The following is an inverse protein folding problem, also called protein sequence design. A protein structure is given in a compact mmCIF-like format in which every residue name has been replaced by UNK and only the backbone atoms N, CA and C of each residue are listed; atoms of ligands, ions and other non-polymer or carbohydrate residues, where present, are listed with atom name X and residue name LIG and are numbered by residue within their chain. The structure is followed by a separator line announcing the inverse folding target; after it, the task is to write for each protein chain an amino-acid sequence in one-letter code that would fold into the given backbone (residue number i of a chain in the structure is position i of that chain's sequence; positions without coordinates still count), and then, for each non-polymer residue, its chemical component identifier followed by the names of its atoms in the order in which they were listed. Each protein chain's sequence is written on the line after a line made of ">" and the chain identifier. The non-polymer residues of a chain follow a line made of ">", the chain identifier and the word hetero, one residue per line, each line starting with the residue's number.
data_IF_639246804453
#
_entry.id   IF_639246804453
#
_cell.length_a   1.000
_cell.length_b   1.000
_cell.length_c   1.000
_cell.angle_alpha   90.00
_cell.angle_beta   90.00
_cell.angle_gamma   90.00
#
_symmetry.space_group_name_H-M   'P 1'
#
loop_
_entity.id
_entity.type
_entity.pdbx_description
1 polymer ?
#
# COMPACT_ATOMS: atom_id res chain seq x y z
N UNK A 1 -2.50 14.75 -13.14
CA UNK A 1 -3.06 13.46 -12.54
C UNK A 1 -3.53 12.62 -13.91
N UNK A 2 -3.49 11.12 -13.34
CA UNK A 2 -3.88 10.32 -14.40
C UNK A 2 -5.59 9.87 -14.47
N UNK A 3 -5.93 10.25 -15.54
CA UNK A 3 -7.53 10.17 -15.98
C UNK A 3 -8.22 8.83 -15.44
N UNK A 4 -7.57 7.85 -15.25
CA UNK A 4 -7.96 6.36 -14.98
C UNK A 4 -9.00 6.32 -13.33
N UNK A 5 -9.64 5.41 -13.87
CA UNK A 5 -10.19 4.89 -11.92
C UNK A 5 -9.62 3.42 -11.30
N UNK A 6 -8.77 2.69 -12.22
CA UNK A 6 -8.10 1.68 -11.63
C UNK A 6 -7.04 1.42 -12.27
N UNK A 7 -5.36 1.21 -11.35
CA UNK A 7 -4.08 0.63 -11.76
C UNK A 7 -3.92 -0.59 -10.93
N UNK A 8 -2.79 -1.05 -11.69
CA UNK A 8 -2.01 -2.07 -11.24
C UNK A 8 -0.71 -1.28 -11.37
N UNK A 9 0.08 -1.06 -9.73
CA UNK A 9 1.24 -0.57 -9.97
C UNK A 9 2.08 -1.77 -9.56
N UNK A 10 3.20 -1.91 -10.22
CA UNK A 10 4.15 -3.43 -10.21
C UNK A 10 5.94 -2.44 -9.82
N UNK A 11 6.69 -3.20 -8.81
CA UNK A 11 8.09 -2.97 -8.69
C UNK A 11 8.40 -3.15 -9.92
N UNK A 12 9.80 -2.90 -10.05
CA UNK A 12 10.46 -2.94 -11.37
C UNK A 12 11.51 -3.93 -11.35
N UNK A 13 11.36 -4.90 -10.02
CA UNK A 13 12.15 -6.22 -9.81
C UNK A 13 11.21 -6.97 -9.46
N UNK A 14 10.46 -7.41 -10.27
CA UNK A 14 9.23 -8.42 -10.32
C UNK A 14 9.55 -9.46 -11.68
N UNK A 15 9.23 -10.46 -11.34
CA UNK A 15 8.76 -11.31 -12.54
C UNK A 15 6.95 -11.70 -12.42
N UNK A 16 6.63 -11.32 -13.71
CA UNK A 16 5.13 -11.80 -13.80
C UNK A 16 5.27 -13.23 -14.35
N UNK A 17 4.68 -14.11 -13.65
CA UNK A 17 4.18 -15.62 -14.10
C UNK A 17 2.94 -16.05 -14.50
N UNK A 18 2.08 -14.91 -14.15
CA UNK A 18 0.38 -15.62 -14.29
C UNK A 18 -0.25 -14.16 -15.10
N UNK A 19 -1.51 -14.44 -15.76
CA UNK A 19 -1.96 -13.88 -16.14
C UNK A 19 -2.44 -12.16 -14.74
N UNK A 20 -2.04 -10.65 -15.31
CA UNK A 20 -2.05 -9.70 -15.05
C UNK A 20 -3.34 -9.43 -15.20
N UNK A 21 -4.36 -10.42 -15.83
CA UNK A 21 -6.11 -10.20 -15.58
C UNK A 21 -6.74 -10.51 -14.38
N UNK A 22 -5.95 -11.27 -14.09
CA UNK A 22 -6.70 -12.21 -12.79
C UNK A 22 -6.28 -11.24 -11.49
N UNK A 23 -5.29 -10.37 -11.19
CA UNK A 23 -5.31 -9.11 -10.23
C UNK A 23 -5.82 -8.21 -10.89
N UNK A 24 -6.25 -7.75 -12.25
CA UNK A 24 -6.81 -6.55 -12.84
C UNK A 24 -8.75 -7.10 -12.18
N UNK A 25 -9.13 -8.29 -12.32
CA UNK A 25 -10.61 -8.83 -12.31
C UNK A 25 -10.42 -8.55 -11.07
N UNK A 26 -9.86 -8.48 -9.72
CA UNK A 26 -10.33 -8.23 -8.06
C UNK A 26 -11.44 -7.10 -8.46
N UNK A 27 -12.67 -7.00 -7.52
CA UNK A 27 -13.35 -6.27 -7.29
C UNK A 27 -12.78 -5.60 -5.89
N UNK A 28 -12.76 -4.65 -5.89
CA UNK A 28 -12.22 -3.46 -4.98
C UNK A 28 -13.45 -2.77 -3.70
N UNK A 29 -14.59 -2.75 -4.67
CA UNK A 29 -15.80 -2.29 -4.12
C UNK A 29 -15.34 -0.96 -3.30
N UNK A 30 -15.33 -0.47 -1.70
CA UNK A 30 -15.12 0.79 -1.30
C UNK A 30 -13.69 1.01 -1.16
N UNK A 31 -13.19 -0.38 -0.75
CA UNK A 31 -11.44 0.01 -0.78
C UNK A 31 -10.70 0.71 -2.00
N UNK A 32 -9.75 1.34 -1.50
CA UNK A 32 -8.32 2.44 -2.22
C UNK A 32 -7.61 1.41 -2.69
N UNK A 33 -7.26 0.24 -1.92
CA UNK A 33 -6.28 -0.75 -2.80
C UNK A 33 -6.34 -2.14 -1.85
N UNK A 34 -5.83 -3.03 -2.66
CA UNK A 34 -5.90 -4.48 -2.54
C UNK A 34 -3.82 -4.95 -2.65
N UNK A 35 -3.54 -5.52 -2.17
CA UNK A 35 -2.10 -5.90 -1.94
C UNK A 35 -2.12 -7.15 -0.87
N UNK A 36 -0.33 -8.07 -1.13
CA UNK A 36 -0.67 -9.02 -0.55
C UNK A 36 0.20 -8.97 1.36
N UNK A 37 -0.53 -9.73 1.90
CA UNK A 37 -0.14 -9.82 3.24
C UNK A 37 1.34 -9.57 2.81
N UNK A 38 2.78 -8.65 3.61
CA UNK A 38 3.89 -9.02 4.00
C UNK A 38 4.57 -9.99 5.02
N UNK A 39 4.64 -11.21 4.35
CA UNK A 39 5.18 -12.23 5.72
C UNK A 39 6.08 -11.95 6.49
N UNK A 40 7.23 -11.44 4.98
CA UNK A 40 8.81 -10.74 5.63
C UNK A 40 8.53 -9.89 7.15
N UNK A 41 7.70 -9.50 7.62
CA UNK A 41 7.36 -8.17 8.69
C UNK A 41 7.95 -8.36 9.72
N UNK A 42 8.26 -10.21 10.45
CA UNK A 42 8.72 -10.72 11.30
C UNK A 42 10.30 -10.37 11.89
N UNK A 43 10.46 -9.75 10.98
CA UNK A 43 11.95 -8.94 10.86
C UNK A 43 12.18 -8.23 11.39
N UNK A 44 10.53 -7.04 11.45
CA UNK A 44 11.04 -5.71 11.90
C UNK A 44 9.55 -5.25 12.34
N UNK A 45 9.11 -6.07 13.20
CA UNK A 45 7.76 -6.16 13.79
C UNK A 45 8.03 -5.14 14.39
N UNK A 46 8.86 -5.10 15.77
CA UNK A 46 8.69 -3.97 16.67
C UNK A 46 8.97 -2.55 16.12
N UNK A 47 9.82 -2.70 15.47
CA UNK A 47 9.80 -1.15 14.64
C UNK A 47 8.07 -0.45 13.94
N UNK A 48 7.62 -1.19 13.42
CA UNK A 48 6.31 -1.20 12.75
C UNK A 48 5.51 -0.93 13.63
N UNK A 49 5.40 -1.68 14.95
CA UNK A 49 4.55 -1.24 15.72
C UNK A 49 4.80 -0.48 16.32
N UNK A 50 6.37 0.80 16.81
CA UNK A 50 6.31 1.55 17.17
C UNK A 50 6.00 2.37 16.14
N UNK A 51 5.88 2.53 15.18
CA UNK A 51 4.82 3.52 14.10
C UNK A 51 3.41 3.41 14.00
N UNK A 52 2.78 2.31 15.31
CA UNK A 52 1.32 2.50 15.12
C UNK A 52 0.59 1.84 14.30
N UNK A 53 1.80 0.79 13.54
CA UNK A 53 1.47 -0.06 12.41
C UNK A 53 0.98 -1.27 13.02
N UNK A 54 -0.13 -2.51 12.29
CA UNK A 54 -0.93 -3.74 12.61
C UNK A 54 -0.10 -4.64 12.19
N UNK A 55 0.90 -5.77 12.56
CA UNK A 55 1.24 -6.43 11.77
C UNK A 55 1.01 -7.58 11.23
N UNK A 56 -0.22 -8.26 11.81
CA UNK A 56 -1.88 -8.88 10.91
C UNK A 56 -1.66 -8.36 9.71
N UNK A 57 -1.97 -7.27 9.31
CA UNK A 57 -2.57 -6.52 8.16
C UNK A 57 -1.53 -6.10 7.57
N UNK A 58 -0.02 -5.76 7.80
CA UNK A 58 0.73 -4.86 7.36
C UNK A 58 1.11 -6.09 5.99
N UNK A 59 1.26 -4.94 4.40
CA UNK A 59 1.31 -5.31 3.19
C UNK A 59 2.05 -4.95 2.84
N UNK A 60 2.97 -5.81 1.54
CA UNK A 60 4.36 -5.34 0.78
C UNK A 60 3.12 -4.34 -0.47
N UNK A 61 3.83 -3.01 -0.67
CA UNK A 61 3.97 -2.15 -1.15
C UNK A 61 4.32 -2.35 -2.73
N UNK A 62 5.21 -3.83 -3.28
CA UNK A 62 5.79 -4.11 -4.41
C UNK A 62 4.90 -4.37 -5.92
N UNK A 63 3.39 -4.86 -5.16
CA UNK A 63 2.35 -4.97 -6.07
C UNK A 63 1.10 -4.54 -5.26
N UNK A 64 0.59 -3.75 -6.26
CA UNK A 64 -0.83 -3.07 -5.86
C UNK A 64 -1.79 -2.89 -6.48
N UNK A 65 -3.22 -3.26 -6.51
CA UNK A 65 -4.07 -2.97 -7.17
C UNK A 65 -5.02 -1.54 -6.55
N UNK A 66 -4.65 -0.35 -7.23
CA UNK A 66 -5.11 0.73 -6.81
C UNK A 66 -6.73 1.18 -6.97
N UNK A 67 -7.44 1.51 -6.48
CA UNK A 67 -9.00 2.34 -7.01
C UNK A 67 -8.33 3.66 -6.91
N UNK A 68 -8.39 4.42 -7.77
CA UNK A 68 -7.90 5.82 -7.63
C UNK A 68 -9.08 6.44 -7.57
N UNK A 69 -10.57 6.29 -8.20
CA UNK A 69 -11.50 6.90 -7.98
C UNK A 69 -11.93 7.16 -6.54
N UNK A 70 -11.35 5.85 -5.59
CA UNK A 70 -12.26 5.61 -4.14
C UNK A 70 -11.11 6.07 -3.52
N UNK A 71 -9.63 6.35 -4.08
CA UNK A 71 -8.33 7.29 -3.40
C UNK A 71 -9.17 9.00 -3.60
N UNK A 72 -9.17 9.40 -4.92
CA UNK A 72 -9.42 10.98 -4.66
C UNK A 72 -11.08 10.82 -4.20
N UNK A 73 -11.78 10.07 -3.71
CA UNK A 73 -13.14 10.51 -2.62
C UNK A 73 -12.54 10.89 -1.76
N UNK A 74 -11.82 9.98 -1.18
CA UNK A 74 -11.20 10.13 0.15
C UNK A 74 -10.06 11.42 0.61
N UNK A 75 -10.62 12.30 1.08
CA UNK A 75 -10.10 13.53 1.67
C UNK A 75 -9.20 13.71 2.56
N UNK A 76 -8.06 14.37 2.48
CA UNK A 76 -6.48 14.32 3.36
C UNK A 76 -5.99 13.74 3.49
N UNK A 77 -5.91 12.16 2.66
CA UNK A 77 -5.27 11.21 2.25
C UNK A 77 -3.88 11.47 2.00
N UNK A 78 -3.57 12.35 1.52
CA UNK A 78 -2.27 13.42 1.30
C UNK A 78 -1.44 14.13 2.66
N UNK A 79 -2.66 14.60 2.79
CA UNK A 79 -1.73 15.04 4.65
C UNK A 79 -1.23 14.11 5.85
N UNK A 80 -2.37 13.11 5.51
CA UNK A 80 -1.89 12.16 6.54
C UNK A 80 -1.18 11.41 6.55
N UNK A 81 -0.64 11.03 4.93
CA UNK A 81 0.31 10.41 4.41
C UNK A 81 2.02 11.01 4.96
N UNK A 82 1.83 12.65 4.77
CA UNK A 82 2.89 13.27 5.18
C UNK A 82 3.08 13.43 6.67
N UNK A 83 1.87 13.43 7.29
CA UNK A 83 2.01 13.47 8.83
C UNK A 83 2.64 12.45 9.51
N UNK A 84 2.15 11.00 8.62
CA UNK A 84 2.93 9.59 9.16
C UNK A 84 4.45 9.91 9.57
N UNK A 85 4.80 10.39 7.64
CA UNK A 85 6.33 10.66 7.43
C UNK A 85 7.20 11.55 8.46
N UNK A 86 6.46 12.49 9.22
CA UNK A 86 6.81 13.66 9.74
C UNK A 86 6.87 13.44 10.88
N UNK A 87 5.63 12.32 11.47
CA UNK A 87 5.54 11.78 12.89
C UNK A 87 6.69 10.29 13.38
N UNK A 88 7.35 9.78 12.21
CA UNK A 88 8.00 8.46 12.71
C UNK A 88 8.99 8.72 11.00
N UNK A 89 9.91 9.66 10.78
CA UNK A 89 11.13 10.09 9.99
C UNK A 89 12.48 9.24 9.83
N UNK A 90 12.05 8.14 11.06
CA UNK A 90 12.86 7.17 11.00
C UNK A 90 12.77 5.56 10.64
N UNK A 91 11.39 5.61 10.62
CA UNK A 91 10.24 3.95 9.88
C UNK A 91 11.21 3.53 8.47
N UNK A 92 11.03 1.94 9.20
CA UNK A 92 12.40 1.06 7.95
C UNK A 92 11.70 1.33 6.51
N UNK A 93 10.17 1.05 6.38
CA UNK A 93 10.43 1.49 4.52
C UNK A 93 9.26 2.34 4.29
N UNK A 94 9.83 3.38 4.11
CA UNK A 94 8.53 4.85 3.92
C UNK A 94 7.75 4.57 3.47
N UNK A 95 7.71 4.23 1.96
CA UNK A 95 6.82 3.82 0.92
C UNK A 95 5.34 3.34 1.45
N UNK A 96 6.16 2.02 2.22
CA UNK A 96 5.34 0.90 2.74
C UNK A 96 4.66 0.80 3.79
N UNK A 97 5.45 1.47 4.48
CA UNK A 97 4.82 2.10 5.61
C UNK A 97 3.79 3.15 5.45
N UNK A 98 4.23 4.00 5.47
CA UNK A 98 2.94 4.90 5.09
C UNK A 98 1.65 4.45 4.49
N UNK A 99 1.69 3.71 3.42
CA UNK A 99 0.67 3.20 3.09
C UNK A 99 0.10 2.39 4.02
N UNK A 100 0.78 1.21 4.61
CA UNK A 100 0.08 0.86 5.64
C UNK A 100 -0.27 1.61 6.96
N UNK A 101 -0.03 3.13 7.14
CA UNK A 101 -0.80 3.51 8.00
C UNK A 101 -2.17 4.11 7.98
#
# INVERSE_FOLDING_TARGET
>A
MLQTEKVIYLDCDLFVNMDIAELWNIDLGEHYLAASIDQGIMGVKEEIIACGLEPSRYFNSGVILLGLANMRARTNRDQEMLRFLSDYPHTTLPGQDVLNH
#
